data_IF_732648560191
#
_entry.id   IF_732648560191
#
_cell.length_a   1.000
_cell.length_b   1.000
_cell.length_c   1.000
_cell.angle_alpha   90.00
_cell.angle_beta   90.00
_cell.angle_gamma   90.00
#
_symmetry.space_group_name_H-M   'P 1'
#
loop_
_entity.id
_entity.type
_entity.pdbx_description
1 polymer ?
#
# COMPACT_ATOMS: atom_id res chain seq x y z
N UNK A 1 43.24 -10.98 -3.52
CA UNK A 1 43.23 -10.73 -2.50
C UNK A 1 42.72 -9.96 -1.76
N UNK A 2 42.00 -9.05 -1.93
CA UNK A 2 40.69 -9.56 -1.03
C UNK A 2 39.39 -9.10 -1.73
N UNK A 3 38.51 -9.77 -1.69
CA UNK A 3 36.91 -9.73 -1.62
C UNK A 3 36.26 -9.13 -0.82
N UNK A 4 35.76 -7.63 -0.95
CA UNK A 4 34.41 -7.68 -0.20
C UNK A 4 32.99 -7.58 -0.65
N UNK A 5 32.59 -8.93 -0.16
CA UNK A 5 31.27 -9.49 -0.53
C UNK A 5 30.45 -8.41 0.31
N UNK A 6 30.08 -7.01 -0.27
CA UNK A 6 28.87 -6.22 0.02
C UNK A 6 27.68 -6.95 -0.53
N UNK A 7 27.43 -7.81 1.14
CA UNK A 7 25.73 -7.70 0.75
C UNK A 7 24.83 -6.87 0.10
N UNK A 8 24.11 -7.51 -1.15
CA UNK A 8 23.20 -6.38 -1.85
C UNK A 8 22.46 -6.19 -0.97
N UNK A 9 22.30 -4.74 -0.40
CA UNK A 9 21.06 -4.25 0.13
C UNK A 9 19.96 -3.93 -1.06
N UNK A 10 18.88 -4.54 -1.44
CA UNK A 10 18.24 -4.36 -2.69
C UNK A 10 17.93 -2.57 -2.40
N UNK A 11 18.32 -2.24 -3.64
CA UNK A 11 18.05 -0.57 -3.75
C UNK A 11 16.38 -0.71 -3.27
N UNK A 12 16.15 0.51 -2.82
CA UNK A 12 14.51 1.52 -2.18
C UNK A 12 13.54 1.46 -3.44
N UNK A 13 14.48 1.05 -4.70
CA UNK A 13 13.42 1.38 -5.77
C UNK A 13 12.73 -0.37 -6.20
N UNK A 14 13.81 -1.09 -6.00
CA UNK A 14 13.30 -1.77 -6.18
C UNK A 14 12.32 -2.70 -5.20
N UNK A 15 12.49 -2.43 -3.89
CA UNK A 15 11.53 -3.00 -2.74
C UNK A 15 10.06 -2.35 -3.11
N UNK A 16 10.35 -0.80 -3.15
CA UNK A 16 9.01 -0.48 -3.70
C UNK A 16 8.37 -1.11 -5.17
N UNK A 17 8.90 -1.15 -6.14
CA UNK A 17 8.50 -2.03 -7.00
C UNK A 17 7.63 -3.17 -6.76
N UNK A 18 8.76 -3.68 -5.72
CA UNK A 18 8.18 -5.46 -5.30
C UNK A 18 6.53 -5.11 -4.56
N UNK A 19 6.29 -4.26 -3.72
CA UNK A 19 5.34 -4.01 -2.70
C UNK A 19 4.22 -3.78 -4.04
N UNK A 20 4.89 -2.96 -4.57
CA UNK A 20 3.78 -2.30 -5.61
C UNK A 20 3.01 -3.67 -6.54
N UNK A 21 3.90 -4.55 -7.07
CA UNK A 21 3.35 -5.82 -7.33
C UNK A 21 2.46 -6.53 -6.71
N UNK A 22 3.56 -7.12 -4.92
CA UNK A 22 2.28 -7.38 -4.17
C UNK A 22 0.53 -7.00 -3.81
N UNK A 23 0.58 -5.41 -3.84
CA UNK A 23 -0.56 -4.60 -3.73
C UNK A 23 -1.27 -5.47 -4.70
N UNK A 24 -1.20 -5.56 -5.75
CA UNK A 24 -1.74 -5.45 -7.43
C UNK A 24 -2.07 -7.14 -7.66
N UNK A 25 -1.59 -7.74 -7.02
CA UNK A 25 -2.09 -9.49 -6.42
C UNK A 25 -3.02 -9.78 -5.33
N UNK A 26 -2.94 -8.26 -4.65
CA UNK A 26 -3.57 -8.98 -3.18
C UNK A 26 -5.10 -8.13 -3.35
N UNK A 27 -5.15 -6.86 -4.65
CA UNK A 27 -5.94 -6.39 -5.39
C UNK A 27 -6.84 -7.24 -6.38
N UNK A 28 -6.18 -8.11 -6.75
CA UNK A 28 -6.50 -9.31 -7.55
C UNK A 28 -6.99 -10.24 -7.11
N UNK A 29 -6.87 -10.72 -5.98
CA UNK A 29 -7.20 -12.00 -4.92
C UNK A 29 -8.83 -11.73 -4.91
N UNK A 30 -8.15 -10.50 -3.87
CA UNK A 30 -9.65 -10.32 -2.91
C UNK A 30 -10.79 -8.99 -3.62
N UNK A 31 -10.64 -8.52 -4.63
CA UNK A 31 -11.35 -7.26 -5.27
C UNK A 31 -10.73 -6.03 -4.39
N UNK A 32 -11.12 -4.92 -5.06
CA UNK A 32 -10.50 -3.76 -4.31
C UNK A 32 -12.07 -2.44 -4.22
N UNK A 33 -11.76 -1.80 -3.22
CA UNK A 33 -12.30 -0.94 -2.46
C UNK A 33 -11.87 0.51 -3.01
N UNK A 34 -12.44 2.09 -2.93
CA UNK A 34 -11.66 2.66 -3.14
C UNK A 34 -12.48 4.10 -2.05
N UNK A 35 -11.57 4.80 -1.17
CA UNK A 35 -12.14 5.69 -0.49
C UNK A 35 -11.14 6.94 -0.94
N UNK A 36 -11.68 8.51 -0.83
CA UNK A 36 -11.62 9.46 -1.06
C UNK A 36 -11.10 10.39 0.15
N UNK A 37 -10.46 11.01 0.65
CA UNK A 37 -10.12 11.86 1.57
C UNK A 37 -9.40 13.26 1.57
N UNK A 38 -9.66 14.19 1.89
CA UNK A 38 -8.71 15.55 2.07
C UNK A 38 -8.50 15.63 3.40
N UNK A 39 -6.75 15.84 3.27
CA UNK A 39 -5.55 16.34 3.67
C UNK A 39 -5.03 17.01 4.08
N UNK A 40 -5.71 18.95 4.38
CA UNK A 40 -5.51 20.36 3.98
C UNK A 40 -5.89 20.01 2.74
N UNK A 41 -4.76 20.72 2.02
CA UNK A 41 -5.10 20.97 0.46
C UNK A 41 -4.82 19.14 -0.56
N UNK A 42 -4.68 18.19 0.22
CA UNK A 42 -4.04 17.28 -0.83
C UNK A 42 -5.38 16.58 -0.60
N UNK A 43 -5.66 15.47 -1.95
CA UNK A 43 -6.67 14.70 -1.95
C UNK A 43 -5.40 13.52 -2.08
N UNK A 44 -5.96 12.44 -0.83
CA UNK A 44 -5.66 10.90 -0.77
C UNK A 44 -6.74 9.94 -1.21
N UNK A 45 -6.11 8.88 -2.08
CA UNK A 45 -7.09 7.96 -2.26
C UNK A 45 -6.73 7.03 -1.58
N UNK A 46 -7.38 6.12 -1.20
CA UNK A 46 -7.20 5.00 -0.15
C UNK A 46 -7.65 3.44 -0.85
N UNK A 47 -6.71 2.78 -1.80
CA UNK A 47 -6.91 1.50 -2.64
C UNK A 47 -6.69 0.64 -2.34
N UNK A 48 -8.24 -0.19 -1.12
CA UNK A 48 -8.17 -1.30 -0.38
C UNK A 48 -8.56 -2.76 -1.18
N UNK A 49 -7.77 -3.62 -0.93
CA UNK A 49 -7.40 -4.65 -1.49
C UNK A 49 -8.29 -5.86 -0.37
N UNK A 50 -9.46 -6.32 -0.74
CA UNK A 50 -10.53 -6.75 0.57
C UNK A 50 -11.35 -5.53 1.02
N UNK A 51 -12.19 -6.25 1.85
CA UNK A 51 -12.70 -5.44 2.95
C UNK A 51 -12.18 -5.29 4.40
N UNK A 52 -11.81 -6.00 4.86
CA UNK A 52 -11.49 -6.43 6.44
C UNK A 52 -10.25 -5.13 6.55
N UNK A 53 -10.01 -4.22 5.92
CA UNK A 53 -9.16 -3.16 7.06
C UNK A 53 -9.89 -1.91 6.13
N UNK A 54 -11.20 -2.13 5.90
CA UNK A 54 -11.75 -0.59 5.18
C UNK A 54 -12.59 -0.33 6.79
N UNK A 55 -13.77 -1.44 7.94
CA UNK A 55 -13.84 -0.85 9.16
C UNK A 55 -12.95 -0.62 10.19
N UNK A 56 -11.68 -1.04 9.62
CA UNK A 56 -10.77 -0.58 11.02
C UNK A 56 -10.00 1.06 11.01
N UNK A 57 -9.75 1.37 9.15
CA UNK A 57 -9.11 2.51 8.64
C UNK A 57 -9.74 3.44 8.54
N UNK A 58 -11.32 3.24 8.12
CA UNK A 58 -11.61 4.50 7.44
C UNK A 58 -12.72 5.49 8.64
N UNK A 59 -13.17 4.86 9.74
CA UNK A 59 -13.82 5.72 10.74
C UNK A 59 -13.03 6.87 11.50
N UNK A 60 -11.83 6.91 11.20
CA UNK A 60 -10.34 7.60 11.87
C UNK A 60 -10.64 9.16 10.79
N UNK A 61 -10.80 8.67 9.65
CA UNK A 61 -10.63 9.42 8.65
C UNK A 61 -11.99 10.09 7.41
N UNK A 62 -13.42 9.51 8.59
CA UNK A 62 -14.72 9.79 7.94
C UNK A 62 -15.33 10.91 8.13
N UNK A 63 -14.65 11.98 8.93
CA UNK A 63 -14.94 13.76 8.71
C UNK A 63 -13.86 14.49 7.95
N UNK A 64 -13.14 13.81 7.01
CA UNK A 64 -12.68 14.06 5.78
C UNK A 64 -12.64 13.81 4.35
N UNK A 65 -14.00 12.83 4.80
CA UNK A 65 -14.19 12.06 2.83
C UNK A 65 -14.77 12.75 2.25
N UNK A 66 -14.75 12.68 0.75
CA UNK A 66 -14.97 13.43 -0.30
C UNK A 66 -14.98 12.63 -1.36
N UNK A 67 -15.81 13.10 -2.52
CA UNK A 67 -16.38 12.81 -3.84
C UNK A 67 -14.91 12.00 -4.28
N UNK A 68 -15.13 11.04 -5.25
CA UNK A 68 -13.62 10.98 -6.17
C UNK A 68 -13.44 12.31 -6.73
N UNK A 69 -12.00 12.29 -6.91
CA UNK A 69 -11.48 13.33 -7.81
C UNK A 69 -10.01 12.74 -7.99
N UNK A 70 -9.46 13.77 -8.96
CA UNK A 70 -7.40 13.42 -9.05
C UNK A 70 -7.00 13.48 -7.67
N UNK A 71 -6.35 12.00 -6.92
CA UNK A 71 -5.94 12.55 -5.83
C UNK A 71 -4.12 12.72 -6.33
N UNK A 72 -3.45 13.33 -5.32
CA UNK A 72 -2.34 14.00 -5.17
C UNK A 72 -1.32 12.32 -4.73
N UNK A 73 -2.25 11.77 -4.06
CA UNK A 73 -1.38 10.50 -3.55
C UNK A 73 -2.61 9.27 -3.49
N UNK A 74 -1.67 8.60 -3.82
CA UNK A 74 -2.64 7.03 -4.15
C UNK A 74 -2.25 6.16 -2.88
N UNK A 75 -2.43 5.42 -2.02
CA UNK A 75 -1.70 4.46 -0.84
C UNK A 75 -2.96 3.16 -1.06
N UNK A 76 -2.00 1.79 -1.43
CA UNK A 76 -2.36 0.81 -1.67
C UNK A 76 -2.44 -0.44 -0.05
N UNK A 77 -3.46 -0.57 0.19
CA UNK A 77 -3.63 -1.43 1.64
C UNK A 77 -3.96 -2.48 1.03
N UNK A 78 -3.29 -3.69 2.32
CA UNK A 78 -3.98 -4.98 1.99
C UNK A 78 -3.31 -5.77 3.49
N UNK A 79 -4.54 -6.79 4.04
CA UNK A 79 -3.75 -7.19 5.26
C UNK A 79 -3.48 -8.78 4.54
N UNK A 80 -2.38 -9.33 5.07
CA UNK A 80 -1.66 -10.27 4.55
C UNK A 80 -2.79 -12.03 5.36
N UNK A 81 -3.89 -11.58 5.94
CA UNK A 81 -4.49 -12.71 6.39
C UNK A 81 -5.61 -13.19 5.32
N UNK A 82 -6.63 -11.88 5.02
CA UNK A 82 -7.48 -11.74 4.16
C UNK A 82 -7.34 -11.93 2.87
N UNK A 83 -5.99 -11.35 2.21
CA UNK A 83 -5.39 -11.38 0.97
C UNK A 83 -4.77 -12.69 0.59
N UNK A 84 -4.29 -13.52 1.43
CA UNK A 84 -2.88 -14.40 1.20
C UNK A 84 -1.62 -13.83 0.87
N UNK A 85 -1.29 -12.26 0.60
CA UNK A 85 -0.37 -11.98 -0.12
C UNK A 85 0.62 -11.20 1.16
N UNK A 86 1.71 -11.46 1.66
CA UNK A 86 2.84 -11.60 2.58
C UNK A 86 3.25 -9.50 1.76
N UNK A 87 3.36 -8.96 3.02
CA UNK A 87 4.59 -7.48 2.56
C UNK A 87 5.95 -8.45 2.40
N UNK A 88 6.38 -7.53 1.59
CA UNK A 88 8.00 -8.38 0.82
C UNK A 88 8.91 -7.59 1.69
N UNK A 89 9.74 -8.16 2.49
CA UNK A 89 10.58 -7.69 3.83
C UNK A 89 11.48 -6.46 3.08
N UNK A 90 11.73 -5.37 3.99
CA UNK A 90 12.35 -4.28 3.65
C UNK A 90 13.72 -4.67 3.42
N UNK A 91 14.61 -3.89 2.52
CA UNK A 91 16.05 -4.22 2.66
C UNK A 91 16.88 -3.41 3.68
N UNK A 92 16.36 -2.55 4.85
CA UNK A 92 17.11 -2.15 5.78
C UNK A 92 17.02 -2.71 6.98
N UNK A 93 17.13 -4.24 7.02
CA UNK A 93 17.08 -4.93 8.15
C UNK A 93 18.49 -4.92 8.96
#
# INVERSE_FOLDING_TARGET
MSDIAVGAAQAPEAFFEEVRRASQLAIASAGSSEHYYRIGDFVLRLCFAGRALVPQLTPALQHLAVPPAAPDLTVFLWDSVSTGVQMPPPPWT
#
